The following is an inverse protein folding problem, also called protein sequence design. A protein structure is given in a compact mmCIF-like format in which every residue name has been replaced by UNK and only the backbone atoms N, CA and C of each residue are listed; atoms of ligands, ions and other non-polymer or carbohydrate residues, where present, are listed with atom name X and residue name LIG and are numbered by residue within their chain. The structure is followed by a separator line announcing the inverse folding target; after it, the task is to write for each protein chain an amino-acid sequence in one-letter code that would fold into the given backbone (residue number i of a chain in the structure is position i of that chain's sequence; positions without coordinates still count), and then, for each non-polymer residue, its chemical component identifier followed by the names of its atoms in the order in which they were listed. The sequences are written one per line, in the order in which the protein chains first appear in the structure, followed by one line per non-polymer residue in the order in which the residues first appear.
data_IF_955911585495
#
_entry.id   IF_955911585495
#
_cell.length_a   1.000
_cell.length_b   1.000
_cell.length_c   1.000
_cell.angle_alpha   90.00
_cell.angle_beta   90.00
_cell.angle_gamma   90.00
#
_symmetry.space_group_name_H-M   'P 1'
#
loop_
_entity.id
_entity.type
_entity.pdbx_description
1 polymer ?
#
# COMPACT_ATOMS: atom_id res chain seq x y z
N UNK A 1 50.25 -13.05 -27.36
CA UNK A 1 50.82 -13.81 -26.31
C UNK A 1 50.92 -12.74 -24.97
N UNK A 2 49.89 -12.70 -24.49
CA UNK A 2 48.97 -13.13 -23.78
C UNK A 2 49.68 -13.14 -22.42
N UNK A 3 48.95 -12.55 -21.04
CA UNK A 3 47.83 -12.91 -20.63
C UNK A 3 48.49 -13.00 -18.74
N UNK A 4 47.86 -13.21 -17.80
CA UNK A 4 46.62 -12.29 -17.55
C UNK A 4 45.86 -12.59 -16.35
N UNK A 5 46.27 -12.88 -15.44
CA UNK A 5 46.10 -13.27 -14.12
C UNK A 5 45.68 -12.51 -13.03
N UNK A 6 44.48 -12.14 -12.96
CA UNK A 6 44.18 -11.24 -11.50
C UNK A 6 43.23 -12.24 -10.58
N UNK A 7 43.59 -12.13 -9.29
CA UNK A 7 42.78 -12.91 -8.03
C UNK A 7 41.71 -12.32 -8.48
N UNK A 8 40.79 -13.61 -8.63
CA UNK A 8 39.48 -13.51 -8.62
C UNK A 8 38.89 -13.89 -7.14
N UNK A 9 38.38 -13.15 -6.06
CA UNK A 9 38.20 -13.35 -4.93
C UNK A 9 36.41 -14.08 -4.83
N UNK A 10 36.23 -14.99 -4.07
CA UNK A 10 35.24 -16.04 -4.72
C UNK A 10 33.98 -15.41 -3.75
N UNK A 11 33.10 -14.51 -4.76
CA UNK A 11 31.28 -14.41 -4.40
C UNK A 11 30.98 -15.35 -3.29
N UNK A 12 31.51 -15.23 -1.84
CA UNK A 12 30.41 -16.03 -0.76
C UNK A 12 29.05 -15.60 -1.18
N UNK A 13 28.27 -16.45 -1.68
CA UNK A 13 26.70 -17.09 -1.81
C UNK A 13 25.67 -17.03 -0.86
N UNK A 14 26.06 -16.24 0.22
CA UNK A 14 25.47 -16.32 1.30
C UNK A 14 23.79 -17.10 1.18
N UNK A 15 23.42 -18.27 0.89
CA UNK A 15 22.41 -19.80 0.44
C UNK A 15 21.79 -19.70 2.25
N UNK A 16 21.05 -18.67 2.91
CA UNK A 16 20.01 -19.07 3.74
C UNK A 16 18.94 -19.24 3.05
N UNK A 17 18.60 -21.04 2.91
CA UNK A 17 17.06 -21.42 3.13
C UNK A 17 16.67 -21.21 4.62
N UNK A 18 15.59 -20.94 4.92
CA UNK A 18 14.80 -21.21 5.75
C UNK A 18 13.14 -22.06 5.42
N UNK A 19 14.19 -22.86 5.73
CA UNK A 19 13.25 -24.07 5.64
C UNK A 19 11.91 -24.22 6.11
N UNK A 20 11.12 -23.35 6.11
CA UNK A 20 9.31 -23.63 6.96
C UNK A 20 8.81 -25.03 6.61
N UNK A 21 7.92 -25.35 7.16
CA UNK A 21 7.68 -27.14 6.97
C UNK A 21 5.90 -26.52 6.44
N UNK A 22 5.99 -25.86 5.60
CA UNK A 22 4.94 -26.20 4.53
C UNK A 22 3.93 -27.39 4.54
N UNK A 23 4.15 -28.23 4.45
CA UNK A 23 3.83 -29.56 4.28
C UNK A 23 2.78 -29.98 5.63
N UNK A 24 2.59 -29.57 6.64
CA UNK A 24 2.20 -29.85 7.62
C UNK A 24 1.10 -28.96 7.89
N UNK A 25 0.80 -27.91 7.76
CA UNK A 25 0.14 -26.59 7.74
C UNK A 25 -1.08 -27.03 6.96
N UNK A 26 -0.63 -27.64 5.72
CA UNK A 26 -1.79 -28.21 4.44
C UNK A 26 -2.27 -28.84 4.85
N UNK A 27 -2.07 -30.06 6.05
CA UNK A 27 -2.68 -31.50 6.52
C UNK A 27 -3.92 -30.65 7.28
N UNK A 28 -3.45 -29.45 8.32
CA UNK A 28 -4.47 -29.46 9.43
C UNK A 28 -5.77 -28.06 8.79
N UNK A 29 -5.57 -27.94 7.60
CA UNK A 29 -6.68 -26.93 7.28
C UNK A 29 -7.48 -28.13 6.43
N UNK A 30 -7.45 -28.99 5.98
CA UNK A 30 -8.45 -30.52 5.31
C UNK A 30 -9.16 -30.53 6.64
N UNK A 31 -8.48 -30.98 7.57
CA UNK A 31 -9.48 -31.52 9.25
C UNK A 31 -10.39 -30.54 9.82
N UNK A 32 -10.31 -29.58 9.34
CA UNK A 32 -10.79 -28.28 10.12
C UNK A 32 -12.75 -28.37 9.36
N UNK A 33 -12.56 -28.70 8.10
CA UNK A 33 -13.88 -28.04 7.39
C UNK A 33 -14.73 -29.24 7.42
N UNK A 34 -15.08 -30.30 7.90
CA UNK A 34 -15.72 -31.48 7.90
C UNK A 34 -17.17 -30.79 8.55
N UNK A 35 -17.55 -29.80 9.49
CA UNK A 35 -18.29 -29.17 10.14
C UNK A 35 -19.46 -28.45 9.89
N UNK A 36 -19.91 -28.07 8.74
CA UNK A 36 -21.29 -27.26 8.25
C UNK A 36 -21.84 -28.43 7.07
N UNK A 37 -22.69 -29.52 7.50
CA UNK A 37 -23.68 -30.27 6.79
C UNK A 37 -24.84 -28.85 6.20
N UNK A 38 -25.36 -28.42 5.30
CA UNK A 38 -26.86 -27.98 4.79
C UNK A 38 -27.48 -28.71 4.24
N UNK A 39 -28.94 -28.59 4.58
CA UNK A 39 -29.69 -29.92 3.90
C UNK A 39 -30.35 -29.21 3.16
N UNK A 40 -31.06 -29.74 2.14
CA UNK A 40 -32.33 -29.38 1.21
C UNK A 40 -32.80 -27.92 0.17
N UNK A 41 -33.42 -28.30 -1.19
CA UNK A 41 -34.14 -29.22 -1.60
C UNK A 41 -34.46 -29.32 -2.86
N UNK A 42 -34.79 -30.39 -3.34
CA UNK A 42 -35.29 -30.54 -4.93
C UNK A 42 -36.23 -29.57 -5.79
N UNK A 43 -35.76 -28.81 -6.87
CA UNK A 43 -36.32 -29.87 -8.28
C UNK A 43 -35.36 -28.96 -9.12
N UNK A 44 -34.71 -29.64 -10.87
CA UNK A 44 -35.41 -31.23 -10.60
C UNK A 44 -34.57 -31.15 -12.73
N UNK A 45 -34.98 -32.17 -13.11
CA UNK A 45 -34.26 -32.61 -14.78
C UNK A 45 -33.13 -32.98 -15.27
N UNK A 46 -32.47 -32.47 -14.18
CA UNK A 46 -30.54 -32.86 -13.31
C UNK A 46 -30.66 -34.05 -13.16
N UNK A 47 -31.82 -35.45 -12.96
CA UNK A 47 -31.57 -36.58 -11.73
C UNK A 47 -30.47 -37.35 -12.32
N UNK A 48 -29.90 -37.69 -13.54
CA UNK A 48 -28.90 -38.54 -13.75
C UNK A 48 -27.86 -38.11 -13.12
N UNK A 49 -27.42 -36.72 -14.13
CA UNK A 49 -25.98 -36.37 -14.12
C UNK A 49 -25.92 -35.86 -12.53
N UNK A 50 -27.17 -35.34 -11.55
CA UNK A 50 -26.99 -35.58 -10.22
C UNK A 50 -26.66 -36.85 -9.58
N UNK A 51 -27.30 -37.90 -9.81
CA UNK A 51 -26.82 -38.99 -9.83
C UNK A 51 -25.64 -39.35 -9.64
N UNK A 52 -24.81 -39.07 -10.94
CA UNK A 52 -23.52 -39.52 -11.26
C UNK A 52 -22.67 -39.02 -10.66
N UNK A 53 -22.76 -37.56 -10.64
CA UNK A 53 -21.83 -36.50 -9.86
C UNK A 53 -21.62 -36.62 -8.37
N UNK A 54 -22.97 -37.42 -7.66
CA UNK A 54 -23.05 -37.60 -6.03
C UNK A 54 -22.33 -39.12 -6.05
N UNK A 55 -22.46 -39.92 -7.35
CA UNK A 55 -21.43 -41.33 -7.09
C UNK A 55 -19.60 -40.74 -7.43
N UNK A 56 -19.43 -39.75 -8.23
CA UNK A 56 -17.85 -39.73 -8.50
C UNK A 56 -17.54 -39.14 -6.74
N UNK A 57 -18.21 -37.95 -6.86
CA UNK A 57 -17.76 -38.03 -5.24
C UNK A 57 -17.95 -38.48 -3.80
N UNK A 58 -18.59 -39.29 -3.31
CA UNK A 58 -18.58 -40.66 -3.15
C UNK A 58 -17.30 -41.54 -2.35
N UNK A 59 -17.14 -41.81 -4.06
CA UNK A 59 -16.22 -42.93 -5.09
C UNK A 59 -14.50 -41.60 -4.52
N UNK A 60 -14.60 -40.64 -4.94
CA UNK A 60 -13.29 -39.52 -4.47
C UNK A 60 -13.25 -39.66 -2.91
N UNK A 61 -14.18 -39.50 -2.22
CA UNK A 61 -14.00 -39.40 -0.25
C UNK A 61 -13.64 -40.84 -0.11
N UNK A 62 -14.52 -41.99 -0.21
CA UNK A 62 -14.03 -43.31 -0.41
C UNK A 62 -12.04 -43.81 -0.62
N UNK A 63 -11.83 -43.12 -1.85
CA UNK A 63 -9.99 -42.79 -2.34
C UNK A 63 -9.52 -42.31 -1.39
N UNK A 64 -9.63 -40.90 -1.19
CA UNK A 64 -9.05 -40.23 0.06
C UNK A 64 -8.87 -40.41 1.21
N UNK A 65 -9.75 -41.83 1.63
CA UNK A 65 -10.02 -42.15 3.08
C UNK A 65 -8.53 -43.36 2.70
N UNK A 66 -8.81 -43.93 1.83
CA UNK A 66 -7.47 -45.02 1.48
C UNK A 66 -6.45 -44.92 1.25
N UNK A 67 -6.11 -43.16 0.69
CA UNK A 67 -4.89 -42.57 0.62
C UNK A 67 -4.09 -42.61 -0.68
N UNK A 68 -5.43 -43.21 -1.91
CA UNK A 68 -5.20 -43.17 -3.21
C UNK A 68 -5.86 -41.85 -3.95
N UNK A 69 -4.85 -40.41 -4.14
CA UNK A 69 -4.61 -39.65 -3.71
C UNK A 69 -5.19 -39.37 -5.92
N UNK A 70 -4.70 -40.50 -6.74
CA UNK A 70 -4.69 -40.25 -8.03
C UNK A 70 -5.94 -40.51 -8.46
N UNK A 71 -6.53 -41.84 -7.73
CA UNK A 71 -8.46 -42.29 -7.86
C UNK A 71 -8.91 -41.22 -7.85
N UNK A 72 -8.84 -40.26 -6.79
CA UNK A 72 -9.59 -39.38 -6.12
C UNK A 72 -9.64 -38.42 -7.11
N UNK A 73 -8.50 -37.76 -7.18
CA UNK A 73 -8.50 -36.75 -8.72
C UNK A 73 -9.53 -37.24 -9.76
N UNK A 74 -8.90 -38.63 -10.58
CA UNK A 74 -9.67 -38.90 -11.53
C UNK A 74 -11.36 -39.19 -10.75
N UNK A 75 -11.44 -39.38 -10.11
CA UNK A 75 -13.41 -38.85 -9.29
C UNK A 75 -13.77 -37.83 -9.57
N UNK A 76 -12.76 -37.05 -8.73
CA UNK A 76 -13.41 -35.68 -8.97
C UNK A 76 -13.18 -34.45 -10.31
N UNK A 77 -12.82 -35.01 -10.78
CA UNK A 77 -12.84 -34.75 -12.67
C UNK A 77 -13.82 -35.18 -13.31
N UNK A 78 -14.81 -35.57 -12.82
CA UNK A 78 -15.98 -36.23 -13.29
C UNK A 78 -16.71 -35.60 -12.58
N UNK A 79 -16.84 -35.10 -11.77
CA UNK A 79 -17.94 -34.05 -10.83
C UNK A 79 -17.97 -32.31 -10.74
N UNK A 80 -16.26 -31.86 -10.72
CA UNK A 80 -15.83 -30.60 -11.08
C UNK A 80 -16.56 -29.83 -12.20
N UNK A 81 -17.26 -30.67 -13.06
CA UNK A 81 -18.07 -29.47 -14.08
C UNK A 81 -19.04 -29.11 -13.75
N UNK A 82 -19.43 -30.05 -12.65
CA UNK A 82 -21.25 -29.65 -12.21
C UNK A 82 -21.59 -29.39 -10.54
N UNK A 83 -20.12 -29.56 -9.79
CA UNK A 83 -20.38 -28.96 -8.39
C UNK A 83 -19.02 -28.57 -8.03
N UNK A 84 -19.48 -27.22 -7.72
CA UNK A 84 -18.06 -26.09 -7.00
C UNK A 84 -17.27 -26.48 -6.17
N UNK A 85 -18.22 -27.88 -5.06
CA UNK A 85 -17.09 -28.44 -3.93
C UNK A 85 -16.22 -29.21 -4.37
N UNK A 86 -16.71 -30.00 -5.40
CA UNK A 86 -16.20 -31.34 -6.17
C UNK A 86 -14.63 -30.84 -6.45
N UNK A 87 -15.16 -29.12 -7.71
CA UNK A 87 -14.03 -28.81 -8.18
C UNK A 87 -13.27 -27.81 -7.36
N UNK A 88 -13.36 -27.56 -5.73
CA UNK A 88 -12.43 -27.03 -5.09
C UNK A 88 -11.31 -28.47 -4.00
N UNK A 89 -12.11 -29.16 -4.05
CA UNK A 89 -11.56 -30.66 -3.75
C UNK A 89 -10.47 -30.96 -5.00
N UNK A 90 -10.74 -30.72 -5.93
CA UNK A 90 -9.71 -31.07 -7.17
C UNK A 90 -8.41 -29.99 -7.61
N UNK A 91 -8.89 -28.98 -7.04
CA UNK A 91 -7.59 -27.81 -6.88
C UNK A 91 -6.74 -28.66 -5.96
N UNK A 92 -7.60 -28.35 -4.63
CA UNK A 92 -6.76 -29.05 -3.91
C UNK A 92 -5.54 -30.01 -3.90
N UNK A 93 -6.49 -31.21 -4.40
CA UNK A 93 -5.17 -32.52 -4.72
C UNK A 93 -4.41 -32.21 -4.90
N UNK A 94 -4.85 -31.38 -6.63
CA UNK A 94 -3.72 -31.39 -7.19
C UNK A 94 -3.04 -30.56 -7.36
N UNK A 95 -3.11 -29.38 -6.05
CA UNK A 95 -2.22 -28.66 -5.40
C UNK A 95 -0.87 -29.42 -4.93
N UNK A 96 -1.71 -30.36 -3.99
CA UNK A 96 -1.11 -31.51 -3.47
C UNK A 96 -0.32 -32.61 -4.00
N UNK A 97 -0.35 -33.00 -5.53
CA UNK A 97 0.47 -33.71 -5.90
C UNK A 97 1.40 -33.01 -7.12
N UNK A 98 1.33 -31.99 -7.05
CA UNK A 98 2.26 -30.96 -8.18
C UNK A 98 1.63 -30.17 -9.36
N UNK A 99 0.53 -30.53 -9.60
CA UNK A 99 -0.04 -30.36 -10.77
C UNK A 99 -0.39 -28.40 -10.84
N UNK A 100 0.25 -28.05 -10.16
CA UNK A 100 0.12 -26.15 -9.90
C UNK A 100 -0.94 -25.53 -10.87
N UNK A 101 -0.44 -25.96 -12.48
CA UNK A 101 -0.98 -24.79 -13.39
C UNK A 101 -2.56 -25.64 -13.33
N UNK A 102 -2.99 -26.57 -13.39
CA UNK A 102 -4.39 -27.10 -13.66
C UNK A 102 -5.13 -26.57 -12.34
N UNK A 103 -4.20 -26.43 -10.84
CA UNK A 103 -4.73 -25.67 -9.81
C UNK A 103 -5.50 -24.65 -9.90
N UNK A 104 -3.94 -24.16 -10.29
CA UNK A 104 -4.72 -22.44 -10.76
C UNK A 104 -5.66 -22.23 -11.39
N UNK A 105 -5.65 -22.65 -12.77
CA UNK A 105 -6.96 -22.70 -13.42
C UNK A 105 -8.30 -23.03 -12.69
N UNK A 106 -8.14 -23.87 -11.99
CA UNK A 106 -9.56 -24.43 -11.29
C UNK A 106 -10.02 -23.55 -10.59
N UNK A 107 -9.01 -22.97 -9.73
CA UNK A 107 -9.29 -21.78 -8.62
C UNK A 107 -10.06 -20.73 -9.43
N UNK A 108 -9.48 -20.43 -10.60
CA UNK A 108 -9.66 -19.40 -11.49
C UNK A 108 -10.67 -19.33 -12.04
N UNK A 109 -11.21 -20.57 -12.33
CA UNK A 109 -13.28 -20.75 -12.85
C UNK A 109 -13.77 -20.45 -11.34
N UNK A 110 -13.52 -21.02 -10.48
CA UNK A 110 -14.60 -21.04 -9.33
C UNK A 110 -14.57 -19.74 -9.16
N UNK A 111 -13.64 -18.70 -9.13
CA UNK A 111 -13.85 -17.40 -8.91
C UNK A 111 -14.75 -16.19 -9.82
N UNK A 112 -14.55 -17.08 -11.23
CA UNK A 112 -15.39 -16.87 -12.39
C UNK A 112 -16.62 -17.30 -12.36
N UNK A 113 -16.81 -18.17 -11.67
CA UNK A 113 -17.90 -18.28 -11.67
C UNK A 113 -18.96 -18.05 -10.53
N UNK A 114 -18.31 -18.03 -9.60
CA UNK A 114 -18.91 -17.60 -8.02
C UNK A 114 -19.13 -15.67 -8.37
N UNK A 115 -20.25 -15.39 -7.54
CA UNK A 115 -20.91 -13.80 -7.64
C UNK A 115 -19.63 -13.23 -6.42
N UNK A 116 -19.84 -14.38 -5.33
CA UNK A 116 -19.13 -14.05 -4.27
C UNK A 116 -17.67 -14.96 -4.02
N UNK A 117 -16.61 -14.75 -4.73
CA UNK A 117 -15.82 -16.14 -4.50
C UNK A 117 -15.62 -16.26 -2.43
N UNK A 118 -15.50 -17.65 -2.51
CA UNK A 118 -15.11 -17.97 -0.91
C UNK A 118 -13.57 -17.85 -0.87
N UNK A 119 -13.52 -17.03 0.40
CA UNK A 119 -12.31 -17.16 1.15
C UNK A 119 -11.33 -18.40 1.05
N UNK A 120 -11.77 -19.47 0.68
CA UNK A 120 -10.78 -20.58 1.00
C UNK A 120 -10.33 -20.55 -0.80
N UNK A 121 -11.12 -20.45 -1.78
CA UNK A 121 -10.07 -20.53 -2.70
C UNK A 121 -9.41 -18.79 -2.96
N UNK A 122 -9.75 -18.20 -3.03
CA UNK A 122 -8.57 -16.55 -2.66
C UNK A 122 -7.57 -17.07 -2.17
N UNK A 123 -7.50 -17.94 -1.01
CA UNK A 123 -6.47 -18.01 0.29
C UNK A 123 -5.51 -18.82 -0.49
N UNK A 124 -6.12 -20.23 -1.02
CA UNK A 124 -5.45 -20.84 -1.42
C UNK A 124 -4.65 -20.80 -2.93
N UNK A 125 -5.55 -19.99 -3.73
CA UNK A 125 -4.90 -18.99 -4.85
C UNK A 125 -3.75 -18.12 -4.70
N UNK A 126 -3.32 -17.26 -3.65
CA UNK A 126 -2.77 -16.72 -2.73
C UNK A 126 -1.26 -17.22 -2.41
N UNK A 127 -1.62 -18.07 -2.05
CA UNK A 127 -0.48 -19.18 -1.59
C UNK A 127 0.57 -19.34 -2.88
N UNK A 128 -0.43 -19.92 -3.74
CA UNK A 128 0.00 -20.61 -4.97
C UNK A 128 0.53 -19.59 -5.93
N UNK A 129 0.05 -18.24 -5.91
CA UNK A 129 0.95 -17.42 -6.69
C UNK A 129 1.99 -16.68 -5.73
N UNK A 130 1.84 -16.96 -4.47
CA UNK A 130 3.14 -16.63 -3.09
C UNK A 130 4.65 -18.17 -3.91
N UNK A 131 3.90 -18.91 -4.10
CA UNK A 131 5.31 -20.21 -3.96
C UNK A 131 5.69 -19.68 -5.57
N UNK A 132 4.96 -19.44 -6.30
CA UNK A 132 5.49 -18.93 -8.15
C UNK A 132 6.51 -18.03 -8.09
N UNK A 133 6.30 -17.26 -6.47
CA UNK A 133 7.32 -15.52 -6.81
C UNK A 133 5.89 -14.43 -7.55
N UNK A 134 4.61 -14.98 -7.72
CA UNK A 134 3.58 -13.43 -8.37
C UNK A 134 2.77 -13.09 -7.60
N UNK A 135 4.11 -12.26 -6.50
CA UNK A 135 3.48 -11.52 -5.36
C UNK A 135 2.63 -10.64 -5.20
N UNK A 136 2.42 -9.82 -7.10
CA UNK A 136 1.18 -8.91 -7.34
C UNK A 136 -0.19 -9.84 -7.28
N UNK A 137 -0.18 -10.78 -7.82
CA UNK A 137 -1.15 -11.59 -7.69
C UNK A 137 -1.81 -12.22 -6.71
N UNK A 138 -0.53 -12.87 -5.59
CA UNK A 138 -1.29 -12.98 -4.00
C UNK A 138 -2.01 -11.70 -3.33
N UNK A 139 -0.72 -10.23 -3.70
CA UNK A 139 -1.40 -9.52 -2.91
C UNK A 139 -2.69 -9.47 -3.56
N UNK A 140 -3.42 -9.51 -4.63
CA UNK A 140 -4.88 -8.70 -5.08
C UNK A 140 -5.98 -10.12 -4.29
N UNK A 141 -5.61 -11.23 -4.52
CA UNK A 141 -6.08 -12.28 -3.66
C UNK A 141 -6.49 -11.92 -2.21
N UNK A 142 -5.59 -11.57 -1.51
CA UNK A 142 -5.39 -11.08 -0.17
C UNK A 142 -6.05 -10.20 0.07
N UNK A 143 -5.68 -8.98 -0.57
CA UNK A 143 -6.45 -7.44 -0.99
C UNK A 143 -7.98 -8.30 -0.50
N UNK A 144 -8.40 -8.18 -1.41
CA UNK A 144 -10.30 -9.39 -1.49
C UNK A 144 -10.73 -9.72 -0.29
N UNK A 145 -9.71 -10.32 0.30
CA UNK A 145 -10.00 -11.32 1.65
C UNK A 145 -10.12 -10.32 2.29
N UNK A 146 -9.11 -9.21 2.91
CA UNK A 146 -9.27 -8.20 3.72
C UNK A 146 -10.06 -6.96 3.53
N UNK A 147 -10.73 -6.65 2.38
CA UNK A 147 -11.42 -5.98 2.12
C UNK A 147 -13.10 -6.60 2.78
N UNK A 148 -13.23 -7.90 2.29
CA UNK A 148 -14.59 -8.74 3.04
C UNK A 148 -14.36 -8.98 4.47
N UNK A 149 -13.35 -9.07 4.91
CA UNK A 149 -13.33 -9.60 6.23
C UNK A 149 -11.66 -9.07 6.77
N UNK A 150 -11.93 -7.66 7.19
CA UNK A 150 -10.24 -7.20 7.73
C UNK A 150 -9.30 -7.81 9.22
N UNK A 151 -10.43 -8.42 9.80
CA UNK A 151 -9.66 -9.38 10.89
C UNK A 151 -9.62 -10.84 10.69
N UNK A 152 -9.39 -11.10 9.10
CA UNK A 152 -8.78 -12.93 9.02
C UNK A 152 -7.93 -13.00 9.16
N UNK A 153 -7.21 -13.49 10.14
CA UNK A 153 -6.08 -13.64 11.16
C UNK A 153 -4.81 -14.36 9.46
N UNK A 154 -5.45 -14.95 9.18
CA UNK A 154 -4.80 -15.65 8.03
C UNK A 154 -4.33 -15.28 6.90
N UNK A 155 -4.99 -14.00 6.73
CA UNK A 155 -4.71 -13.44 5.41
C UNK A 155 -4.07 -12.19 5.94
N UNK A 156 -4.30 -11.70 7.00
CA UNK A 156 -3.32 -10.77 7.27
C UNK A 156 -1.70 -11.24 7.50
N UNK A 157 -1.95 -12.64 7.89
CA UNK A 157 -0.66 -12.91 7.85
C UNK A 157 0.55 -13.30 6.76
N UNK A 158 0.03 -13.87 5.62
CA UNK A 158 0.00 -13.95 4.19
C UNK A 158 0.19 -12.71 3.71
N UNK A 159 -0.69 -11.29 3.73
CA UNK A 159 -0.73 -10.21 3.30
C UNK A 159 0.67 -9.11 4.04
N UNK A 160 1.56 -10.21 5.46
CA UNK A 160 2.33 -9.39 5.57
C UNK A 160 3.82 -10.13 4.89
N UNK A 161 3.85 -11.13 4.73
CA UNK A 161 4.88 -12.22 3.92
C UNK A 161 5.02 -11.87 2.62
N UNK A 162 3.67 -11.81 2.05
CA UNK A 162 3.71 -11.24 0.69
C UNK A 162 4.48 -10.17 0.60
N UNK A 163 4.04 -9.03 1.50
CA UNK A 163 4.66 -7.47 1.20
C UNK A 163 6.12 -7.91 1.94
N UNK A 164 6.59 -8.43 2.69
CA UNK A 164 8.07 -8.82 2.99
C UNK A 164 8.99 -8.99 2.00
N UNK A 165 8.13 -10.32 1.35
CA UNK A 165 8.89 -10.62 -0.17
C UNK A 165 8.95 -9.65 -1.30
N UNK A 166 8.14 -8.76 -1.39
CA UNK A 166 8.23 -7.41 -2.03
C UNK A 166 9.39 -6.61 -1.58
N UNK A 167 9.57 -6.48 -0.50
CA UNK A 167 10.59 -5.47 0.32
C UNK A 167 11.71 -6.43 -0.09
N UNK A 168 12.09 -7.66 0.26
CA UNK A 168 13.44 -8.13 -0.62
C UNK A 168 13.69 -8.26 -1.63
N UNK A 169 12.54 -7.91 -2.53
CA UNK A 169 13.71 -7.29 -3.94
C UNK A 169 13.95 -6.01 -3.94
N UNK A 170 15.06 -5.70 -3.73
CA UNK A 170 15.57 -4.24 -3.87
C UNK A 170 15.48 -4.48 -5.30
N UNK A 171 14.57 -3.28 -5.59
CA UNK A 171 14.29 -2.57 -6.88
C UNK A 171 15.72 -1.55 -6.73
N UNK A 172 17.00 -2.45 -8.04
CA UNK A 172 18.07 -1.75 -7.93
C UNK A 172 18.09 -0.36 -8.66
N UNK A 173 16.80 -0.85 -9.65
CA UNK A 173 16.52 0.79 -10.72
C UNK A 173 16.09 2.13 -9.37
N UNK A 174 15.08 1.78 -8.56
CA UNK A 174 14.52 3.00 -8.05
C UNK A 174 15.77 2.82 -6.41
N UNK A 175 16.47 2.08 -5.90
CA UNK A 175 17.87 2.15 -5.09
C UNK A 175 18.97 3.30 -5.93
N UNK A 176 18.61 2.69 -7.22
CA UNK A 176 20.11 3.34 -8.12
C UNK A 176 19.36 4.85 -8.37
N UNK A 177 17.78 5.13 -8.17
CA UNK A 177 17.55 6.26 -8.60
C UNK A 177 16.79 7.41 -7.31
N UNK A 178 16.99 6.91 -6.55
CA UNK A 178 17.23 7.06 -4.88
C UNK A 178 18.33 7.95 -4.51
N UNK A 179 19.40 7.24 -5.02
CA UNK A 179 21.15 7.68 -4.73
C UNK A 179 21.22 8.46 -5.82
N UNK A 180 21.17 8.88 -6.83
CA UNK A 180 21.20 9.95 -8.35
C UNK A 180 20.23 10.98 -7.55
N UNK A 181 19.12 10.54 -7.12
CA UNK A 181 18.71 11.89 -6.39
C UNK A 181 18.57 11.91 -4.88
N UNK A 182 19.66 11.75 -4.55
CA UNK A 182 20.45 12.00 -3.11
C UNK A 182 21.35 13.20 -3.54
N UNK A 183 22.69 11.91 -4.03
CA UNK A 183 24.02 12.55 -4.87
C UNK A 183 23.46 14.15 -5.39
N UNK A 184 22.11 14.35 -6.51
CA UNK A 184 21.65 15.39 -6.67
C UNK A 184 21.32 16.45 -5.91
N UNK A 185 20.54 16.25 -4.89
CA UNK A 185 20.25 16.99 -3.30
C UNK A 185 21.81 17.67 -2.89
N UNK A 186 22.58 16.93 -2.60
CA UNK A 186 23.77 16.79 -2.06
C UNK A 186 25.03 18.02 -2.88
N UNK A 187 24.59 17.90 -4.69
CA UNK A 187 25.41 18.73 -5.13
C UNK A 187 25.69 20.43 -5.16
N UNK A 188 26.62 20.82 -4.65
CA UNK A 188 27.33 22.05 -4.06
C UNK A 188 26.65 23.10 -5.38
N UNK A 189 25.83 23.87 -4.73
CA UNK A 189 25.72 25.45 -5.71
C UNK A 189 26.87 26.00 -6.24
N UNK A 190 28.25 25.90 -6.07
CA UNK A 190 28.85 26.13 -6.83
C UNK A 190 29.08 25.51 -8.26
N UNK A 191 28.87 24.45 -8.56
CA UNK A 191 28.86 23.62 -9.42
C UNK A 191 28.05 23.59 -10.96
N UNK A 192 26.97 24.67 -10.04
CA UNK A 192 26.31 25.12 -11.66
C UNK A 192 26.46 26.65 -11.85
N UNK A 193 26.60 26.80 -12.99
CA UNK A 193 26.61 27.86 -14.42
C UNK A 193 25.84 29.55 -13.83
N UNK A 194 26.10 29.87 -12.64
CA UNK A 194 25.27 31.07 -11.53
C UNK A 194 25.89 32.22 -11.93
N UNK A 195 25.63 33.43 -12.12
CA UNK A 195 27.19 35.05 -12.03
C UNK A 195 27.27 34.62 -10.34
N UNK A 196 28.47 35.37 -10.80
CA UNK A 196 29.20 35.80 -9.44
C UNK A 196 27.97 36.51 -8.69
N UNK A 197 27.25 36.89 -8.78
CA UNK A 197 26.57 37.90 -7.76
C UNK A 197 25.61 36.62 -7.15
N UNK A 198 24.92 35.92 -7.73
CA UNK A 198 24.15 34.83 -7.52
C UNK A 198 25.00 33.67 -6.66
N UNK A 199 26.10 33.68 -6.56
CA UNK A 199 26.64 32.26 -6.14
C UNK A 199 27.11 32.93 -4.76
N UNK A 200 27.75 34.90 -4.89
CA UNK A 200 28.07 35.33 -3.40
C UNK A 200 26.56 36.14 -2.69
N UNK A 201 25.79 35.63 -3.24
CA UNK A 201 24.27 35.93 -2.59
C UNK A 201 23.81 34.34 -1.54
N UNK A 202 24.05 33.48 -2.64
CA UNK A 202 23.24 31.85 -1.61
C UNK A 202 24.22 31.71 -1.20
N UNK A 203 25.97 32.40 -0.52
CA UNK A 203 26.90 31.91 0.14
C UNK A 203 26.41 32.90 1.14
N UNK A 204 26.20 34.28 1.34
CA UNK A 204 25.53 34.78 2.42
C UNK A 204 24.60 34.39 3.31
N UNK A 205 23.27 33.66 2.42
CA UNK A 205 22.25 33.20 2.64
C UNK A 205 22.85 31.61 3.65
N UNK A 206 23.72 31.23 3.86
CA UNK A 206 24.00 29.95 3.85
C UNK A 206 24.05 28.67 3.27
N UNK A 207 22.88 28.77 2.16
CA UNK A 207 22.95 28.06 0.87
C UNK A 207 23.88 27.36 -0.01
N UNK A 208 24.22 25.75 0.44
CA UNK A 208 25.59 25.29 0.45
C UNK A 208 24.97 24.45 -1.26
N UNK A 209 24.01 23.45 -1.18
CA UNK A 209 23.86 22.28 -1.91
C UNK A 209 22.41 22.80 -2.47
N UNK A 210 22.30 22.01 -3.70
CA UNK A 210 20.99 21.97 -4.25
C UNK A 210 19.82 21.88 -3.54
N UNK A 211 20.02 21.08 -2.10
CA UNK A 211 18.93 20.72 -1.18
C UNK A 211 18.34 21.61 -0.90
N UNK A 212 19.41 22.11 -0.38
CA UNK A 212 19.14 23.88 0.59
C UNK A 212 18.53 25.13 0.01
N UNK A 213 18.95 25.18 -1.61
CA UNK A 213 18.45 26.10 -2.35
C UNK A 213 16.95 25.56 -2.78
N UNK A 214 16.20 24.52 -2.50
CA UNK A 214 14.95 24.19 -2.67
C UNK A 214 14.23 23.78 -2.19
N UNK A 215 14.21 24.15 -0.27
CA UNK A 215 13.72 24.82 1.13
C UNK A 215 13.53 26.30 1.02
N UNK A 216 14.20 26.91 0.12
CA UNK A 216 13.99 28.80 0.00
C UNK A 216 12.95 29.11 -1.03
N UNK A 217 12.29 29.59 -0.48
CA UNK A 217 11.17 30.45 -1.75
C UNK A 217 11.73 31.53 -2.21
N UNK A 218 10.74 32.33 -3.19
CA UNK A 218 11.50 33.28 -3.87
C UNK A 218 11.17 34.75 -3.16
N UNK A 219 10.23 34.66 -2.05
CA UNK A 219 10.35 36.00 -1.52
C UNK A 219 11.11 36.00 -0.18
N UNK A 220 11.62 34.83 -0.04
CA UNK A 220 12.85 34.82 1.10
C UNK A 220 14.20 34.99 0.30
N UNK A 221 14.59 34.79 -1.04
CA UNK A 221 15.55 35.10 -2.06
C UNK A 221 15.50 36.80 -2.25
N UNK A 222 14.15 37.21 -2.55
CA UNK A 222 14.32 38.44 -3.05
C UNK A 222 14.20 39.72 -1.65
N UNK A 223 13.56 38.88 -0.35
CA UNK A 223 14.52 39.63 0.83
C UNK A 223 15.52 40.44 1.38
N UNK A 224 16.28 39.59 0.58
CA UNK A 224 17.59 39.31 0.94
C UNK A 224 18.54 40.74 0.23
N UNK A 225 18.85 41.55 1.00
CA UNK A 225 20.26 42.80 0.80
C UNK A 225 20.92 42.54 -0.12
N UNK A 226 20.88 43.07 -1.15
CA UNK A 226 21.69 42.88 -2.74
C UNK A 226 21.70 41.60 -3.99
N UNK A 227 20.72 40.74 -3.18
CA UNK A 227 19.87 40.04 -4.36
C UNK A 227 18.60 40.77 -5.41
N UNK A 228 18.44 40.27 -6.54
CA UNK A 228 17.82 40.88 -7.41
C UNK A 228 17.08 39.92 -8.73
N UNK A 229 16.00 40.55 -9.34
CA UNK A 229 15.53 39.67 -9.99
C UNK A 229 16.11 39.28 -11.18
N UNK A 230 17.32 39.77 -11.58
CA UNK A 230 18.38 39.13 -12.76
C UNK A 230 18.87 37.72 -12.11
N UNK A 231 19.29 37.77 -11.00
CA UNK A 231 20.06 36.51 -9.99
C UNK A 231 18.74 35.42 -9.75
N UNK A 232 17.49 36.04 -9.18
CA UNK A 232 16.53 35.31 -9.32
C UNK A 232 15.87 34.34 -10.34
N UNK A 233 15.92 34.65 -11.78
CA UNK A 233 15.78 34.49 -13.17
C UNK A 233 17.14 33.37 -13.54
N UNK A 234 18.62 33.79 -13.24
CA UNK A 234 20.05 32.90 -13.33
C UNK A 234 19.16 31.25 -12.48
N UNK A 235 18.93 31.41 -11.33
CA UNK A 235 18.46 30.05 -10.58
C UNK A 235 17.04 29.57 -11.07
N UNK A 236 15.95 29.95 -11.12
CA UNK A 236 15.11 29.30 -11.77
C UNK A 236 15.26 28.68 -12.96
N UNK A 237 16.12 29.50 -14.10
CA UNK A 237 16.24 28.36 -15.28
C UNK A 237 17.00 27.31 -14.91
N UNK A 238 18.18 27.49 -13.64
CA UNK A 238 19.37 26.34 -13.61
C UNK A 238 18.35 25.68 -13.34
N UNK A 239 16.94 25.53 -12.27
CA UNK A 239 16.46 25.13 -11.52
C UNK A 239 14.96 23.90 -12.45
N UNK A 240 15.02 24.92 -13.55
CA UNK A 240 14.13 24.38 -15.09
C UNK A 240 14.53 23.59 -15.74
N UNK A 241 16.18 23.85 -15.48
CA UNK A 241 16.34 22.80 -16.68
C UNK A 241 17.17 21.38 -16.08
N UNK A 242 16.53 21.35 -14.94
CA UNK A 242 16.81 19.68 -14.14
C UNK A 242 15.54 19.33 -13.66
N UNK A 243 14.39 19.77 -14.15
CA UNK A 243 12.92 19.45 -13.94
C UNK A 243 12.41 19.68 -12.08
N UNK A 244 13.27 20.99 -11.47
CA UNK A 244 13.47 21.19 -10.06
C UNK A 244 12.67 22.76 -9.99
N UNK A 245 12.30 23.28 -9.12
CA UNK A 245 11.65 24.45 -8.75
C UNK A 245 11.74 25.11 -7.48
N UNK A 246 11.85 26.03 -7.07
CA UNK A 246 12.04 26.97 -5.73
C UNK A 246 10.97 26.40 -4.84
N UNK A 247 11.13 26.53 -3.45
CA UNK A 247 10.12 26.05 -1.86
C UNK A 247 9.00 24.52 -2.72
N UNK A 248 9.80 23.71 -3.68
CA UNK A 248 9.19 22.25 -3.28
C UNK A 248 9.91 21.79 -2.70
N UNK A 249 10.72 21.54 -2.03
CA UNK A 249 10.77 20.91 -0.82
C UNK A 249 10.53 21.20 -0.19
N UNK A 250 10.12 22.75 0.48
CA UNK A 250 8.42 23.32 1.42
C UNK A 250 7.86 22.26 0.81
N UNK A 251 7.20 22.54 0.15
CA UNK A 251 5.72 21.70 0.14
C UNK A 251 5.71 20.27 -0.10
N UNK A 252 6.82 19.72 -0.27
CA UNK A 252 7.10 17.83 -0.05
C UNK A 252 7.12 17.94 1.43
N UNK A 253 7.69 18.70 2.27
CA UNK A 253 7.70 18.46 3.72
C UNK A 253 6.42 18.98 4.06
N UNK A 254 5.39 20.17 3.99
CA UNK A 254 4.41 20.14 4.49
C UNK A 254 3.26 19.22 4.25
N UNK A 255 3.32 17.93 2.90
CA UNK A 255 2.96 17.29 2.46
C UNK A 255 3.15 16.24 3.15
N UNK A 256 4.32 15.97 3.97
CA UNK A 256 4.51 14.78 4.39
C UNK A 256 4.37 14.48 5.67
N UNK A 257 4.90 16.00 6.86
CA UNK A 257 4.12 16.50 8.39
C UNK A 257 2.82 16.02 8.18
N UNK A 258 1.70 16.42 7.02
CA UNK A 258 0.12 16.58 6.76
C UNK A 258 0.16 15.18 6.93
N UNK A 259 0.45 14.08 6.91
CA UNK A 259 0.46 12.40 6.27
C UNK A 259 0.76 12.48 7.71
N UNK A 260 2.11 11.99 8.18
CA UNK A 260 2.17 12.17 9.74
C UNK A 260 1.17 11.93 10.60
N UNK A 261 1.05 13.67 10.43
CA UNK A 261 0.03 14.05 11.24
C UNK A 261 -1.50 13.57 11.52
N UNK A 262 -1.72 13.00 9.88
CA UNK A 262 -3.03 12.66 9.76
C UNK A 262 -3.03 10.96 10.39
N UNK A 263 -1.70 10.22 10.15
CA UNK A 263 -2.15 8.99 10.88
C UNK A 263 -2.05 8.83 12.57
N UNK A 264 -1.05 10.23 12.89
CA UNK A 264 -1.48 10.60 14.54
C UNK A 264 -2.72 10.78 14.87
N UNK A 265 -3.45 11.34 13.84
CA UNK A 265 -5.41 11.58 14.08
C UNK A 265 -5.78 10.55 13.87
N UNK A 266 -5.47 9.36 13.13
CA UNK A 266 -6.27 8.32 13.03
C UNK A 266 -5.89 7.28 14.20
N UNK A 267 -5.10 7.68 14.67
CA UNK A 267 -4.99 6.80 16.51
C UNK A 267 -5.55 7.19 17.40
N UNK A 268 -6.23 8.43 17.59
CA UNK A 268 -7.04 9.40 18.01
C UNK A 268 -8.61 9.42 18.09
N UNK A 269 -8.78 9.16 16.21
CA UNK A 269 -9.99 9.75 16.07
C UNK A 269 -10.89 8.55 15.31
N UNK A 270 -11.91 8.16 14.83
CA UNK A 270 -12.12 7.40 13.96
C UNK A 270 -12.53 8.18 12.30
N UNK A 271 -11.96 7.39 11.29
CA UNK A 271 -11.48 8.19 9.62
C UNK A 271 -13.06 8.39 9.27
N UNK A 272 -14.30 8.50 9.90
CA UNK A 272 -15.37 8.92 9.54
C UNK A 272 -15.73 10.11 9.87
N UNK A 273 -14.60 10.38 11.65
CA UNK A 273 -14.62 11.80 11.83
C UNK A 273 -13.60 12.59 11.63
N UNK A 274 -12.10 12.02 10.91
CA UNK A 274 -11.42 13.03 10.19
C UNK A 274 -11.94 13.70 9.05
N UNK A 275 -12.87 12.85 8.23
CA UNK A 275 -13.16 13.11 6.91
C UNK A 275 -14.38 13.62 6.94
N UNK A 276 -14.93 14.11 7.98
CA UNK A 276 -16.07 14.84 8.34
C UNK A 276 -15.96 16.34 7.17
N UNK A 277 -16.98 16.66 6.80
CA UNK A 277 -16.77 17.94 6.05
C UNK A 277 -16.76 19.40 7.18
N UNK A 278 -16.05 20.10 6.91
CA UNK A 278 -16.45 21.50 7.70
C UNK A 278 -17.67 22.05 7.72
N UNK A 279 -18.65 21.83 6.45
CA UNK A 279 -19.60 22.50 6.07
C UNK A 279 -20.71 21.87 7.23
N UNK A 280 -20.93 20.09 7.49
CA UNK A 280 -21.54 19.99 8.49
C UNK A 280 -21.03 20.32 10.46
N UNK A 281 -20.25 21.42 10.56
CA UNK A 281 -20.48 21.40 11.56
C UNK A 281 -20.90 22.99 11.92
N UNK A 282 -21.07 23.12 13.21
CA UNK A 282 -21.93 24.54 13.65
C UNK A 282 -20.95 25.39 13.83
N UNK A 283 -19.95 26.15 12.84
CA UNK A 283 -19.40 27.42 12.95
C UNK A 283 -20.01 27.88 12.44
N UNK A 284 -19.63 29.78 12.98
CA UNK A 284 -20.31 30.80 12.80
C UNK A 284 -20.17 31.22 11.17
N UNK A 285 -20.50 32.74 10.80
CA UNK A 285 -20.16 32.58 9.53
C UNK A 285 -18.98 33.14 9.47
N UNK A 286 -18.50 33.70 9.94
CA UNK A 286 -17.12 34.32 10.63
C UNK A 286 -16.15 33.50 10.43
N UNK A 287 -16.30 32.48 11.51
CA UNK A 287 -15.31 31.02 11.15
C UNK A 287 -15.13 30.28 10.11
N UNK A 288 -16.48 29.99 9.53
CA UNK A 288 -16.56 29.27 8.54
C UNK A 288 -16.01 30.08 7.01
N UNK A 289 -16.17 31.21 6.57
CA UNK A 289 -14.96 32.35 5.98
C UNK A 289 -13.72 32.11 5.89
N UNK A 290 -13.06 32.07 7.22
CA UNK A 290 -11.98 32.42 7.72
C UNK A 290 -11.36 30.82 7.29
N UNK A 291 -11.99 29.89 7.71
CA UNK A 291 -11.60 28.51 7.21
C UNK A 291 -11.44 28.09 5.40
N UNK A 292 -12.72 28.60 4.93
CA UNK A 292 -12.43 28.32 3.58
C UNK A 292 -11.53 29.46 3.00
N UNK A 293 -10.96 30.52 3.27
CA UNK A 293 -9.76 31.59 2.49
C UNK A 293 -8.72 30.23 3.33
N UNK A 294 -8.75 29.98 4.25
CA UNK A 294 -7.54 28.64 4.21
C UNK A 294 -7.70 27.51 3.89
N UNK A 295 -8.22 27.55 3.16
CA UNK A 295 -8.61 26.18 2.24
C UNK A 295 -8.85 24.61 2.91
N UNK A 296 -9.46 24.76 4.25
CA UNK A 296 -10.13 23.63 5.27
C UNK A 296 -11.23 23.45 4.24
N UNK A 297 -11.36 21.91 4.66
CA UNK A 297 -12.41 21.36 4.16
C UNK A 297 -12.84 20.17 5.18
N UNK A 298 -12.27 19.52 5.48
CA UNK A 298 -12.30 18.79 6.95
C UNK A 298 -11.55 18.39 8.62
N UNK A 299 -12.62 18.19 8.95
CA UNK A 299 -11.64 18.28 10.67
C UNK A 299 -10.33 17.94 10.82
N UNK A 300 -9.62 16.61 9.45
CA UNK A 300 -8.18 16.45 9.62
C UNK A 300 -7.71 17.85 9.23
N UNK A 301 -8.02 18.76 8.37
CA UNK A 301 -7.32 19.89 7.43
C UNK A 301 -7.48 20.44 8.28
N UNK A 302 -8.18 21.14 9.77
CA UNK A 302 -8.51 21.59 10.99
C UNK A 302 -7.47 21.40 11.71
N UNK A 303 -7.40 20.21 12.14
CA UNK A 303 -6.55 19.66 13.41
C UNK A 303 -5.06 19.55 12.45
N UNK A 304 -4.71 19.85 11.48
CA UNK A 304 -3.16 20.14 11.33
C UNK A 304 -2.61 21.53 11.28
N UNK A 305 -3.66 22.84 11.57
CA UNK A 305 -3.75 23.76 11.75
C UNK A 305 -3.02 24.22 12.87
N UNK A 306 -2.38 25.37 12.91
CA UNK A 306 -1.53 26.21 14.39
C UNK A 306 -2.88 26.93 15.06
N UNK A 307 -2.67 27.68 16.04
CA UNK A 307 -3.79 29.17 16.55
C UNK A 307 -3.15 30.23 15.65
N UNK A 308 -1.99 30.35 15.44
CA UNK A 308 -1.31 31.46 14.84
C UNK A 308 -1.75 31.46 13.15
N UNK A 309 -1.50 30.34 12.89
CA UNK A 309 -2.15 30.45 11.03
C UNK A 309 -3.79 30.64 10.92
N UNK A 310 -4.36 30.30 11.82
CA UNK A 310 -5.93 30.88 12.10
C UNK A 310 -5.89 32.39 12.60
N UNK A 311 -5.58 32.71 13.43
CA UNK A 311 -5.12 34.16 13.88
C UNK A 311 -4.24 35.58 12.77
N UNK A 312 -4.00 34.27 11.81
CA UNK A 312 -3.35 35.12 10.74
C UNK A 312 -4.35 36.10 10.01
N UNK A 313 -5.49 35.32 10.15
CA UNK A 313 -6.85 35.12 8.72
C UNK A 313 -7.66 36.67 9.78
N UNK A 314 -7.58 37.75 8.11
CA UNK A 314 -8.45 38.83 7.84
C UNK A 314 -10.15 38.72 8.62
N UNK A 315 -10.34 39.33 9.88
CA UNK A 315 -11.73 38.55 10.81
C UNK A 315 -11.65 37.58 11.36
N UNK A 316 -10.77 37.00 11.29
CA UNK A 316 -10.79 36.00 12.63
C UNK A 316 -10.31 36.55 13.77
N UNK A 317 -10.66 35.97 15.03
CA UNK A 317 -10.32 36.47 16.07
C UNK A 317 -10.81 35.56 17.07
N UNK A 318 -10.90 35.78 18.39
CA UNK A 318 -11.25 35.00 19.90
C UNK A 318 -12.23 33.79 19.74
N UNK A 319 -13.22 34.52 19.62
CA UNK A 319 -14.39 33.96 19.75
C UNK A 319 -14.19 33.21 18.58
N UNK A 320 -13.84 32.86 17.01
CA UNK A 320 -13.84 32.27 15.94
C UNK A 320 -12.85 30.82 16.79
N UNK A 321 -11.88 31.29 17.58
CA UNK A 321 -10.55 30.36 17.35
C UNK A 321 -11.44 29.31 18.94
N UNK A 322 -12.43 29.90 19.87
CA UNK A 322 -13.22 29.06 20.87
C UNK A 322 -14.14 28.35 20.26
N UNK A 323 -14.77 28.68 19.20
CA UNK A 323 -15.62 27.93 18.05
C UNK A 323 -15.05 26.49 17.85
N UNK A 324 -13.96 27.07 17.32
CA UNK A 324 -12.89 25.83 16.75
C UNK A 324 -12.12 25.20 17.42
N UNK A 325 -11.51 25.47 18.87
CA UNK A 325 -11.40 24.45 19.68
C UNK A 325 -12.41 23.65 20.58
N UNK A 326 -13.10 23.99 20.52
CA UNK A 326 -15.04 23.68 21.52
C UNK A 326 -15.04 22.32 20.05
N UNK A 327 -15.21 22.78 18.73
CA UNK A 327 -15.70 21.97 18.02
C UNK A 327 -14.73 20.44 17.66
N UNK A 328 -13.40 20.85 17.63
CA UNK A 328 -12.11 19.91 18.02
C UNK A 328 -12.19 19.37 18.71
N UNK A 329 -12.63 19.67 20.21
CA UNK A 329 -12.78 19.16 21.65
C UNK A 329 -13.54 18.00 21.53
N UNK A 330 -15.08 18.18 20.82
CA UNK A 330 -16.47 17.54 20.91
C UNK A 330 -15.39 15.68 20.45
N UNK A 331 -14.80 16.01 19.67
CA UNK A 331 -13.87 14.80 19.00
C UNK A 331 -12.69 14.10 19.04
N UNK A 332 -12.84 14.85 20.87
CA UNK A 332 -11.39 14.72 20.73
C UNK A 332 -10.16 15.27 20.56
N UNK A 333 -10.24 15.65 19.23
CA UNK A 333 -9.08 16.49 18.68
C UNK A 333 -8.69 17.67 19.07
N UNK A 334 -7.62 18.47 18.72
CA UNK A 334 -7.09 19.72 19.36
C UNK A 334 -6.25 20.60 17.97
N UNK A 335 -6.30 21.47 17.92
CA UNK A 335 -5.15 22.13 17.12
C UNK A 335 -3.47 21.83 17.00
N UNK A 336 -2.59 21.95 15.85
CA UNK A 336 -1.58 21.47 15.94
C UNK A 336 -0.98 22.56 16.88
N UNK A 337 -0.12 22.17 18.29
CA UNK A 337 0.64 23.23 19.15
C UNK A 337 2.28 23.59 18.34
N UNK A 338 2.81 24.53 18.15
CA UNK A 338 4.19 24.74 18.47
C UNK A 338 4.41 24.56 19.10
N UNK A 339 5.97 23.68 19.27
CA UNK A 339 6.77 23.53 20.39
C UNK A 339 7.88 24.43 20.44
#
# INVERSE_FOLDING_TARGET
MESGGRCSSPRATVQYAIPFKKPALRERIYMSQQSSNGLDTVIGGAATASVDTQQAISEATRLESEGDRAGAIGALRAAAPHDDSAAFRLAYLLDLVGEEDESIQMYEDLIARQNRPSINVLLNLAILHEDRGEIAAAERCLRQILDTNPNHERARLFMHDVRSSKDMYYDEEQARDMAKRSALMDTPVTDFELSVRARNCLKKMQIRTLGDLLKVSESELLSYKNFGETSLVEINQMLASKGLRLGQSLQSHHSRMREEIYEELKSKASEAVLNKPITQLDFSVRARKALQLLGVQTIADLATRTEAELMGVKNFGATSLDEVNEVLTAYNLQLRNLD
#
